data_IF_461154331372
#
_entry.id   IF_461154331372
#
_cell.length_a   1.000
_cell.length_b   1.000
_cell.length_c   1.000
_cell.angle_alpha   90.00
_cell.angle_beta   90.00
_cell.angle_gamma   90.00
#
_symmetry.space_group_name_H-M   'P 1'
#
loop_
_entity.id
_entity.type
_entity.pdbx_description
1 polymer ?
#
# COMPACT_ATOMS: atom_id res chain seq x y z
N UNK A 1 0.51 -12.55 4.66
CA UNK A 1 0.65 -10.94 3.91
C UNK A 1 0.09 -11.41 3.03
N UNK A 2 -0.63 -11.01 1.62
CA UNK A 2 -0.74 -11.29 0.49
C UNK A 2 -0.19 -9.53 -0.39
N UNK A 3 0.48 -10.22 -0.95
CA UNK A 3 0.96 -9.02 -1.89
C UNK A 3 0.55 -8.06 -2.97
N UNK A 4 0.29 -7.55 -3.45
CA UNK A 4 -0.51 -7.29 -4.63
C UNK A 4 0.21 -6.20 -5.52
N UNK A 5 0.46 -6.50 -6.67
CA UNK A 5 0.94 -5.46 -7.13
C UNK A 5 0.23 -4.81 -8.32
N UNK A 6 -0.37 -3.56 -8.02
CA UNK A 6 -1.59 -2.87 -8.81
C UNK A 6 -1.13 -2.62 -10.00
N UNK A 7 -0.66 -3.63 -11.31
CA UNK A 7 -0.59 -3.17 -12.72
C UNK A 7 -1.68 -3.12 -13.28
N UNK A 8 -3.30 -4.07 -12.76
CA UNK A 8 -4.12 -3.26 -13.38
C UNK A 8 -5.34 -3.60 -12.71
N UNK A 9 -6.15 -3.04 -12.49
CA UNK A 9 -6.95 -3.27 -11.44
C UNK A 9 -8.54 -3.94 -11.39
N UNK A 10 -8.58 -4.08 -12.57
CA UNK A 10 -9.67 -5.24 -12.56
C UNK A 10 -9.83 -6.71 -12.46
N UNK A 11 -8.52 -7.58 -12.56
CA UNK A 11 -8.32 -8.72 -12.20
C UNK A 11 -8.05 -8.47 -10.27
N UNK A 12 -7.67 -7.14 -10.03
CA UNK A 12 -7.39 -7.39 -8.06
C UNK A 12 -8.63 -7.14 -7.39
N UNK A 13 -9.06 -6.82 -7.54
CA UNK A 13 -10.54 -6.84 -6.81
C UNK A 13 -11.25 -7.95 -6.13
N UNK A 14 -11.39 -9.18 -7.22
CA UNK A 14 -11.93 -10.26 -6.65
C UNK A 14 -10.73 -10.84 -5.45
N UNK A 15 -10.17 -10.86 -6.03
CA UNK A 15 -8.56 -11.53 -5.19
C UNK A 15 -8.71 -10.75 -3.93
N UNK A 16 -8.77 -9.52 -3.92
CA UNK A 16 -8.86 -8.44 -2.48
C UNK A 16 -10.18 -8.77 -2.05
N UNK A 17 -11.49 -8.76 -2.31
CA UNK A 17 -12.39 -9.32 -1.21
C UNK A 17 -12.14 -10.98 -1.21
N UNK A 18 -11.60 -11.76 -1.84
CA UNK A 18 -11.48 -13.05 -1.51
C UNK A 18 -10.50 -12.99 -0.39
N UNK A 19 -9.34 -12.28 -0.28
CA UNK A 19 -8.36 -11.87 0.78
C UNK A 19 -9.08 -11.47 2.38
N UNK A 20 -9.52 -10.55 2.02
CA UNK A 20 -10.52 -9.80 2.98
C UNK A 20 -11.62 -10.77 3.87
N UNK A 21 -11.87 -11.84 3.00
CA UNK A 21 -13.16 -12.85 3.91
C UNK A 21 -12.44 -13.95 4.26
N UNK A 22 -11.12 -14.02 4.10
CA UNK A 22 -10.20 -14.98 4.49
C UNK A 22 -9.48 -14.21 5.87
N UNK A 23 -9.77 -13.12 6.20
CA UNK A 23 -9.12 -12.16 7.48
C UNK A 23 -7.33 -12.48 7.06
N UNK A 24 -6.79 -11.80 5.75
CA UNK A 24 -5.86 -11.73 5.90
C UNK A 24 -5.47 -10.22 5.66
N UNK A 25 -4.45 -9.98 6.10
CA UNK A 25 -3.78 -8.59 6.07
C UNK A 25 -3.06 -8.57 4.54
N UNK A 26 -3.72 -7.29 3.96
CA UNK A 26 -3.29 -7.19 2.37
C UNK A 26 -2.45 -5.90 2.24
N UNK A 27 -1.38 -5.94 1.68
CA UNK A 27 -0.29 -5.13 1.44
C UNK A 27 -0.56 -4.33 -0.14
N UNK A 28 -0.98 -3.33 -0.82
CA UNK A 28 -1.04 -2.95 -1.96
C UNK A 28 -0.03 -2.18 -2.28
N UNK A 29 0.75 -2.40 -3.30
CA UNK A 29 2.18 -2.46 -3.80
C UNK A 29 1.90 -1.56 -5.31
N UNK A 30 2.83 -0.53 -5.36
CA UNK A 30 3.25 0.06 -6.76
C UNK A 30 1.99 1.26 -6.67
N UNK A 31 1.36 1.81 -5.48
CA UNK A 31 0.67 2.92 -5.77
C UNK A 31 0.92 4.33 -6.04
N UNK A 32 0.71 5.16 -7.04
CA UNK A 32 1.45 6.36 -7.36
C UNK A 32 0.44 7.15 -7.30
N UNK A 33 -0.91 7.23 -7.38
CA UNK A 33 -1.80 8.33 -7.48
C UNK A 33 -2.73 8.54 -6.15
N UNK A 34 -2.76 9.96 -5.74
CA UNK A 34 -4.40 9.56 -4.43
C UNK A 34 -5.41 9.11 -5.32
N UNK A 35 -5.79 9.00 -5.97
CA UNK A 35 -7.23 8.47 -6.29
C UNK A 35 -7.03 7.22 -6.33
N UNK A 36 -5.88 6.55 -6.72
CA UNK A 36 -6.16 4.70 -6.11
C UNK A 36 -5.59 4.71 -4.68
N UNK A 37 -4.81 5.67 -3.89
CA UNK A 37 -4.44 5.65 -2.62
C UNK A 37 -5.90 5.46 -1.89
N UNK A 38 -7.18 6.41 -2.25
CA UNK A 38 -8.10 6.93 -1.75
C UNK A 38 -9.12 5.60 -1.84
N UNK A 39 -9.20 4.93 -3.09
CA UNK A 39 -10.08 4.06 -3.26
C UNK A 39 -9.77 2.52 -2.42
N UNK A 40 -8.32 2.52 -2.39
CA UNK A 40 -7.84 1.36 -1.63
C UNK A 40 -7.89 1.49 0.19
N UNK A 41 -7.70 2.63 0.57
CA UNK A 41 -8.60 2.74 1.97
C UNK A 41 -10.01 2.89 2.13
N UNK A 42 -10.46 3.25 1.31
CA UNK A 42 -12.22 3.39 1.38
C UNK A 42 -12.61 1.67 1.31
N UNK A 43 -11.88 0.78 0.20
CA UNK A 43 -12.10 -0.87 0.45
C UNK A 43 -11.46 -1.48 1.36
N UNK A 44 -10.85 -0.79 2.69
CA UNK A 44 -9.88 -1.11 3.79
C UNK A 44 -9.28 -2.04 3.18
N UNK A 45 -8.10 -1.62 2.64
CA UNK A 45 -6.82 -2.13 2.78
C UNK A 45 -5.92 -1.76 3.68
N UNK A 46 -5.32 -2.62 4.25
CA UNK A 46 -4.34 -2.37 5.57
C UNK A 46 -3.13 -1.85 5.50
N UNK A 47 -2.31 -2.20 4.32
CA UNK A 47 -1.37 -1.10 4.13
C UNK A 47 -0.56 -1.11 2.69
N UNK A 48 -0.35 0.48 1.85
CA UNK A 48 0.06 0.64 1.11
C UNK A 48 1.02 0.87 0.53
N UNK A 49 1.53 0.74 -0.32
CA UNK A 49 3.14 1.41 -0.76
C UNK A 49 3.16 1.70 -2.23
N UNK A 50 4.12 2.06 -2.61
CA UNK A 50 4.29 2.80 -3.72
C UNK A 50 4.92 3.94 -3.77
N UNK A 51 4.86 4.67 -4.79
CA UNK A 51 6.19 6.04 -5.55
C UNK A 51 5.07 7.33 -4.89
N UNK A 52 3.94 7.20 -4.39
CA UNK A 52 2.89 7.98 -3.93
C UNK A 52 3.69 8.34 -2.95
N UNK A 53 4.00 7.23 -1.54
CA UNK A 53 4.43 7.55 -0.41
C UNK A 53 5.88 7.82 -0.72
N UNK A 54 7.02 7.08 -0.67
CA UNK A 54 8.31 6.71 -0.79
C UNK A 54 8.43 5.88 -1.86
N UNK A 55 9.54 6.40 -2.43
CA UNK A 55 10.45 5.59 -3.45
C UNK A 55 11.40 4.94 -2.59
N UNK A 56 12.02 3.88 -3.20
CA UNK A 56 12.94 2.87 -2.54
C UNK A 56 14.12 3.84 -2.28
N UNK A 57 14.89 3.67 -0.73
CA UNK A 57 15.29 5.06 -0.51
C UNK A 57 17.02 4.17 0.01
N UNK A 58 17.68 4.66 0.16
CA UNK A 58 18.48 4.10 1.23
C UNK A 58 18.56 3.96 2.78
N UNK A 59 19.09 3.54 3.72
CA UNK A 59 19.13 3.34 4.88
C UNK A 59 19.06 4.33 5.66
N UNK A 60 20.21 5.26 5.47
CA UNK A 60 20.25 6.66 6.07
C UNK A 60 18.96 7.72 5.78
N UNK A 61 18.47 7.73 4.67
CA UNK A 61 17.12 8.53 3.70
C UNK A 61 15.77 7.79 4.90
N UNK A 62 15.73 6.39 4.89
CA UNK A 62 14.70 5.82 5.72
C UNK A 62 14.49 6.07 7.22
N UNK A 63 15.88 6.37 8.09
CA UNK A 63 16.08 6.47 9.13
C UNK A 63 15.91 7.83 9.23
N UNK A 64 16.22 9.08 8.30
CA UNK A 64 15.77 10.12 8.50
C UNK A 64 14.37 10.42 8.88
N UNK A 65 13.48 9.96 7.59
CA UNK A 65 11.77 9.66 7.02
C UNK A 65 11.17 9.06 8.73
N UNK A 66 11.89 8.39 9.30
CA UNK A 66 11.07 7.53 10.58
C UNK A 66 11.43 8.65 11.78
N UNK A 67 12.40 9.12 11.55
CA UNK A 67 12.60 10.19 13.00
C UNK A 67 11.91 11.34 13.03
N UNK A 68 11.57 11.88 11.58
CA UNK A 68 10.48 12.97 11.54
C UNK A 68 8.96 12.31 11.41
N UNK A 69 8.09 11.14 11.04
CA UNK A 69 7.43 11.01 11.63
C UNK A 69 7.31 10.17 12.89
N UNK A 70 7.74 10.12 13.74
CA UNK A 70 7.83 9.58 15.22
C UNK A 70 7.87 11.24 16.00
N UNK A 71 7.97 11.85 15.48
CA UNK A 71 7.80 13.09 16.12
C UNK A 71 6.53 14.39 16.29
N UNK A 72 5.39 13.83 15.15
CA UNK A 72 4.03 13.83 14.83
C UNK A 72 3.24 13.16 15.71
#
# INVERSE_FOLDING_TARGET
MAMLLFLNLYLSQKMFHMLKRMHKSIVCEGVETEVIADFLKNEGCNEIQGFLYYRPMCIGDFETVMHIQNAV
#
